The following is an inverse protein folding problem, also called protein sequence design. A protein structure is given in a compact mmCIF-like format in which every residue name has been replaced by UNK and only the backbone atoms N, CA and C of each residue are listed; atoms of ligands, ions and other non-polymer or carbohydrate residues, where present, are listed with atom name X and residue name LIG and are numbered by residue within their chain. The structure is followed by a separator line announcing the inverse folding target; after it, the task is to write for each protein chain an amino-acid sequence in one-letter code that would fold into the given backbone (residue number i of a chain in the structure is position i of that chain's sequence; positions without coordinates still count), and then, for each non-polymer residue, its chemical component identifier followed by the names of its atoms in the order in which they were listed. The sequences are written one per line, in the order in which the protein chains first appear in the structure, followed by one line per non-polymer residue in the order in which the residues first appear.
data_IF_752679882581
#
_entry.id   IF_752679882581
#
_cell.length_a   1.000
_cell.length_b   1.000
_cell.length_c   1.000
_cell.angle_alpha   90.00
_cell.angle_beta   90.00
_cell.angle_gamma   90.00
#
_symmetry.space_group_name_H-M   'P 1'
#
loop_
_entity.id
_entity.type
_entity.pdbx_description
1 polymer ?
#
# COMPACT_ATOMS: atom_id res chain seq x y z
N UNK A 1 8.23 35.01 -13.73
CA UNK A 1 6.86 35.50 -13.50
C UNK A 1 5.62 34.98 -12.89
N UNK A 2 4.55 35.54 -12.58
CA UNK A 2 3.74 34.65 -12.21
C UNK A 2 2.51 34.65 -13.12
N UNK A 3 2.10 33.36 -13.73
CA UNK A 3 1.18 33.15 -14.20
C UNK A 3 -0.01 32.47 -14.00
N UNK A 4 -1.40 32.24 -14.57
CA UNK A 4 -2.65 31.77 -14.06
C UNK A 4 -2.45 30.21 -15.00
N UNK A 5 -2.30 29.55 -14.08
CA UNK A 5 -1.91 27.98 -14.68
C UNK A 5 -3.22 27.28 -14.39
N UNK A 6 -3.86 26.28 -15.14
CA UNK A 6 -4.75 24.91 -15.05
C UNK A 6 -4.16 23.68 -14.72
N UNK A 7 -4.19 23.59 -13.27
CA UNK A 7 -3.80 22.48 -12.78
C UNK A 7 -4.65 21.05 -12.28
N UNK A 8 -4.67 20.11 -13.12
CA UNK A 8 -5.15 18.85 -12.92
C UNK A 8 -4.71 18.22 -11.15
N UNK A 9 -5.94 18.30 -10.12
CA UNK A 9 -4.77 17.39 -9.22
C UNK A 9 -5.79 16.38 -8.71
N UNK A 10 -4.88 15.20 -8.50
CA UNK A 10 -5.47 13.81 -8.31
C UNK A 10 -5.05 13.57 -7.23
N UNK A 11 -5.97 12.88 -6.42
CA UNK A 11 -5.99 12.86 -4.75
C UNK A 11 -6.28 11.01 -4.51
N UNK A 12 -5.14 10.61 -4.11
CA UNK A 12 -4.93 9.25 -3.71
C UNK A 12 -5.07 9.30 -1.86
N UNK A 13 -5.61 8.18 -1.40
CA UNK A 13 -5.45 7.08 0.07
C UNK A 13 -4.86 5.65 -0.44
N UNK A 14 -4.35 5.63 0.72
CA UNK A 14 -3.83 4.47 0.78
C UNK A 14 -4.71 3.44 0.66
N UNK A 15 -5.01 1.94 0.04
CA UNK A 15 -5.90 1.32 -0.06
C UNK A 15 -5.08 -0.05 0.42
N UNK A 16 -5.05 -0.68 1.36
CA UNK A 16 -4.59 -2.29 1.79
C UNK A 16 -5.85 -3.40 1.11
N UNK A 17 -4.64 -3.61 0.02
CA UNK A 17 -5.08 -5.06 -0.26
C UNK A 17 -4.60 -6.26 0.93
N UNK A 18 -5.58 -7.21 1.24
CA UNK A 18 -4.92 -8.17 1.99
C UNK A 18 -5.78 -9.09 1.55
N UNK A 19 -4.99 -10.20 0.72
CA UNK A 19 -5.76 -11.64 0.49
C UNK A 19 -4.64 -12.79 1.35
N UNK A 20 -5.02 -13.97 1.53
CA UNK A 20 -5.01 -14.98 2.54
C UNK A 20 -3.16 -15.40 2.58
N UNK A 21 -2.75 -14.80 1.41
CA UNK A 21 -1.47 -15.32 1.10
C UNK A 21 0.01 -14.21 0.43
N UNK A 22 -0.72 -13.08 0.13
CA UNK A 22 -0.59 -11.99 -0.09
C UNK A 22 -0.87 -10.53 0.86
N UNK A 23 -0.06 -9.57 0.99
CA UNK A 23 -0.63 -8.25 1.75
C UNK A 23 0.06 -7.11 0.42
N UNK A 24 -0.59 -5.83 -0.11
CA UNK A 24 -0.29 -4.98 -0.82
C UNK A 24 -0.52 -3.94 -0.55
N UNK A 25 0.26 -2.65 -0.14
CA UNK A 25 -0.59 -1.48 -0.34
C UNK A 25 -0.87 -0.23 -1.31
N UNK A 26 -1.76 -0.57 -2.19
CA UNK A 26 -2.23 0.01 -3.34
C UNK A 26 -2.88 1.62 -3.20
N UNK A 27 -2.71 2.53 -4.03
CA UNK A 27 -3.48 3.49 -4.36
C UNK A 27 -4.88 3.34 -4.60
N UNK A 28 -5.55 4.20 -4.33
CA UNK A 28 -7.59 3.95 -4.33
C UNK A 28 -7.35 5.80 -4.91
N UNK A 29 -8.15 6.51 -5.71
CA UNK A 29 -8.43 7.61 -6.06
C UNK A 29 -9.61 7.93 -5.47
N UNK A 30 -9.17 9.50 -4.78
CA UNK A 30 -10.27 10.02 -3.73
C UNK A 30 -10.93 10.95 -5.10
N UNK A 31 -10.37 11.97 -5.20
CA UNK A 31 -10.60 12.86 -6.46
C UNK A 31 -9.71 13.23 -7.10
N UNK A 32 -10.48 14.09 -8.87
CA UNK A 32 -9.80 14.77 -9.35
C UNK A 32 -10.77 15.69 -9.81
N UNK A 33 -9.67 17.41 -9.32
CA UNK A 33 -10.24 18.42 -9.64
C UNK A 33 -9.27 19.43 -10.89
N UNK A 34 -9.92 20.48 -11.53
CA UNK A 34 -9.10 21.51 -11.69
C UNK A 34 -9.42 22.56 -11.18
N UNK A 35 -8.00 23.09 -10.68
CA UNK A 35 -7.68 24.45 -10.06
C UNK A 35 -7.13 25.24 -11.32
N UNK A 36 -7.17 26.48 -10.80
CA UNK A 36 -6.82 27.60 -11.35
C UNK A 36 -5.64 28.53 -10.52
N UNK A 37 -4.43 28.23 -10.45
CA UNK A 37 -3.40 29.10 -9.56
C UNK A 37 -2.59 29.55 -10.20
N UNK A 38 -2.36 31.05 -9.40
CA UNK A 38 -1.03 31.59 -9.85
C UNK A 38 0.19 31.04 -9.43
N UNK A 39 1.10 30.49 -10.39
CA UNK A 39 2.61 30.05 -10.33
C UNK A 39 3.75 30.82 -10.88
N UNK A 40 4.81 30.70 -10.43
CA UNK A 40 5.93 31.44 -10.85
C UNK A 40 6.40 30.46 -11.81
N UNK A 41 6.40 30.91 -13.56
CA UNK A 41 7.23 29.66 -14.27
C UNK A 41 8.74 29.60 -13.93
N UNK A 42 9.27 31.04 -12.89
CA UNK A 42 10.91 30.40 -12.77
C UNK A 42 11.07 29.25 -11.73
N UNK A 43 10.13 29.47 -10.88
CA UNK A 43 10.69 28.59 -10.22
C UNK A 43 9.00 27.26 -10.35
N UNK A 44 8.76 27.04 -10.64
CA UNK A 44 7.57 25.90 -11.58
C UNK A 44 7.39 24.65 -10.38
N UNK A 45 8.43 23.92 -10.18
CA UNK A 45 8.88 22.93 -9.60
C UNK A 45 8.63 23.21 -8.08
N UNK A 46 8.94 24.46 -7.32
CA UNK A 46 8.76 24.71 -5.82
C UNK A 46 7.78 25.12 -5.80
N UNK A 47 6.68 25.97 -6.81
CA UNK A 47 5.49 26.35 -6.56
C UNK A 47 4.31 25.08 -6.29
N UNK A 48 4.74 23.77 -7.44
CA UNK A 48 4.12 22.93 -7.03
C UNK A 48 4.10 22.03 -6.38
N UNK A 49 5.28 21.66 -5.49
CA UNK A 49 5.54 21.41 -4.14
C UNK A 49 4.84 22.21 -3.23
N UNK A 50 4.91 23.43 -2.96
CA UNK A 50 4.27 24.16 -1.88
C UNK A 50 2.41 23.94 -2.02
N UNK A 51 2.22 23.92 -2.95
CA UNK A 51 0.71 23.63 -3.62
C UNK A 51 0.26 22.27 -2.80
N UNK A 52 1.04 20.96 -3.78
CA UNK A 52 1.21 19.52 -3.17
C UNK A 52 0.94 19.54 -1.48
N UNK A 53 1.77 20.21 -0.96
CA UNK A 53 2.61 20.14 0.32
C UNK A 53 1.16 20.39 1.45
N UNK A 54 0.53 21.62 0.67
CA UNK A 54 -0.39 22.61 1.55
C UNK A 54 -1.81 21.50 1.34
N UNK A 55 -2.06 20.43 0.09
CA UNK A 55 -3.28 19.97 -0.28
C UNK A 55 -2.95 18.43 0.82
N UNK A 56 -1.81 18.14 0.86
CA UNK A 56 -1.23 16.75 2.07
C UNK A 56 -1.26 17.98 3.78
N UNK A 57 -1.33 19.05 3.81
CA UNK A 57 -1.25 19.62 5.02
C UNK A 57 -2.89 19.66 5.47
N UNK A 58 -3.75 19.82 4.64
CA UNK A 58 -5.40 20.19 4.47
C UNK A 58 -5.95 19.03 4.52
N UNK A 59 -6.17 17.89 4.01
CA UNK A 59 -6.36 16.95 3.92
C UNK A 59 -5.99 15.88 4.18
N UNK A 60 -6.55 15.05 5.61
CA UNK A 60 -5.97 14.19 6.61
C UNK A 60 -5.98 12.43 5.56
N UNK A 61 -7.12 12.73 4.96
CA UNK A 61 -7.50 11.63 4.18
C UNK A 61 -6.43 11.26 3.13
N UNK A 62 -5.78 12.26 2.17
CA UNK A 62 -5.01 12.18 1.46
C UNK A 62 -3.91 11.85 2.04
N UNK A 63 -3.22 10.48 1.27
CA UNK A 63 -1.62 10.13 1.19
C UNK A 63 -0.68 10.21 -0.01
N UNK A 64 -0.98 10.62 -1.26
CA UNK A 64 -0.13 10.95 -1.86
C UNK A 64 -1.35 12.23 -2.72
N UNK A 65 -0.41 13.15 -3.85
CA UNK A 65 -1.34 14.33 -4.60
C UNK A 65 -0.82 14.26 -5.58
N UNK A 66 -0.98 13.82 -7.16
CA UNK A 66 -0.66 14.31 -8.31
C UNK A 66 -0.43 15.89 -9.01
N UNK A 67 -0.05 16.22 -9.18
CA UNK A 67 -0.52 17.59 -9.93
C UNK A 67 0.07 17.44 -11.26
N UNK A 68 -0.58 18.14 -12.25
CA UNK A 68 -0.43 17.98 -13.54
C UNK A 68 -0.31 19.06 -14.16
N UNK A 69 0.27 20.35 -14.33
CA UNK A 69 0.36 21.47 -15.48
C UNK A 69 0.56 21.70 -16.33
N UNK A 70 -0.09 22.24 -17.63
CA UNK A 70 0.11 22.43 -19.16
C UNK A 70 1.10 23.73 -18.68
N UNK A 71 2.11 24.06 -19.81
CA UNK A 71 2.68 24.84 -20.12
C UNK A 71 3.19 24.58 -20.73
N UNK A 72 2.85 25.92 -22.30
CA UNK A 72 3.60 26.00 -23.21
C UNK A 72 3.61 24.71 -24.11
N UNK A 73 2.53 24.24 -24.02
CA UNK A 73 2.23 22.78 -24.77
C UNK A 73 2.96 21.68 -24.18
N UNK A 74 3.57 21.50 -23.42
CA UNK A 74 4.39 20.59 -22.25
C UNK A 74 3.47 20.46 -21.33
N UNK A 75 3.37 19.00 -20.43
CA UNK A 75 2.78 18.85 -19.40
C UNK A 75 3.75 18.28 -18.60
N UNK A 76 3.60 19.06 -17.59
CA UNK A 76 4.67 18.91 -16.24
C UNK A 76 3.83 18.22 -15.32
N UNK A 77 4.38 16.91 -14.62
CA UNK A 77 3.40 16.18 -13.94
C UNK A 77 4.75 16.50 -12.43
N UNK A 78 3.77 16.67 -11.23
CA UNK A 78 4.78 16.31 -10.03
C UNK A 78 3.83 16.02 -9.02
N UNK A 79 4.59 14.69 -8.52
CA UNK A 79 3.72 13.99 -6.94
C UNK A 79 4.26 13.79 -6.03
N UNK A 80 3.89 14.13 -4.75
CA UNK A 80 4.43 14.18 -3.91
C UNK A 80 3.26 12.97 -2.54
N UNK A 81 4.08 12.32 -1.63
CA UNK A 81 3.56 11.80 -0.77
C UNK A 81 3.86 11.72 0.76
N UNK A 82 2.98 11.27 1.88
CA UNK A 82 3.34 11.17 3.30
C UNK A 82 3.75 10.40 3.40
N UNK A 83 4.03 9.16 2.62
CA UNK A 83 4.85 8.32 3.10
C UNK A 83 6.29 7.72 2.08
N UNK A 84 7.76 8.02 3.42
CA UNK A 84 8.47 7.46 2.79
C UNK A 84 8.04 5.73 2.74
N UNK A 85 8.87 5.21 1.47
CA UNK A 85 8.87 3.71 0.81
C UNK A 85 9.80 3.84 2.71
N UNK A 86 9.13 2.73 3.37
CA UNK A 86 10.24 2.54 4.31
C UNK A 86 11.44 1.26 3.79
N UNK A 87 12.43 1.64 4.15
CA UNK A 87 13.73 0.96 3.93
C UNK A 87 13.68 -0.47 3.85
N UNK A 88 12.83 -0.94 3.63
CA UNK A 88 12.55 -2.50 4.43
C UNK A 88 11.45 -3.05 4.00
N UNK A 89 10.40 -2.86 3.39
CA UNK A 89 9.78 -3.31 2.48
C UNK A 89 10.33 -3.28 0.58
N UNK A 90 10.07 -4.74 0.38
CA UNK A 90 10.03 -4.59 -1.50
C UNK A 90 8.72 -4.03 -1.56
N UNK A 91 9.28 -3.31 -3.00
CA UNK A 91 8.07 -2.56 -3.59
C UNK A 91 7.70 -2.73 -5.18
N UNK A 92 6.38 -3.05 -5.74
CA UNK A 92 6.31 -2.72 -7.04
C UNK A 92 6.47 -0.56 -7.36
N UNK A 93 7.04 -0.47 -8.00
CA UNK A 93 7.98 0.44 -8.05
C UNK A 93 7.37 0.90 -9.61
N UNK A 94 6.09 1.95 -9.79
CA UNK A 94 4.91 2.35 -11.04
C UNK A 94 6.12 3.41 -10.90
N UNK A 95 6.60 4.06 -11.95
CA UNK A 95 7.02 5.59 -11.99
C UNK A 95 5.95 6.53 -11.55
N UNK A 96 4.79 6.71 -12.10
CA UNK A 96 3.82 7.37 -11.58
C UNK A 96 2.27 6.49 -11.19
N UNK A 97 1.96 7.13 -10.35
CA UNK A 97 0.50 6.38 -10.05
C UNK A 97 -0.39 5.93 -11.21
N UNK A 98 -0.27 4.74 -11.57
CA UNK A 98 -0.88 3.78 -12.64
C UNK A 98 -2.22 3.41 -12.39
N UNK A 99 -2.83 3.13 -13.74
CA UNK A 99 -4.13 2.56 -12.71
C UNK A 99 -4.14 1.09 -13.11
N UNK A 100 -4.31 0.22 -12.23
CA UNK A 100 -4.94 -1.22 -12.14
C UNK A 100 -5.75 -1.53 -13.41
N UNK A 101 -5.54 -2.50 -14.10
CA UNK A 101 -6.54 -2.97 -15.04
C UNK A 101 -6.59 -4.87 -14.52
N UNK A 102 -5.61 -5.56 -14.00
CA UNK A 102 -5.79 -6.43 -13.70
C UNK A 102 -4.39 -6.76 -12.94
N UNK A 103 -4.87 -7.55 -11.91
CA UNK A 103 -3.60 -7.72 -10.89
C UNK A 103 -3.48 -9.39 -10.13
N UNK A 104 -2.60 -9.77 -10.40
CA UNK A 104 -2.77 -11.38 -10.69
C UNK A 104 -0.99 -12.30 -10.16
N UNK A 105 -1.31 -13.19 -9.52
CA UNK A 105 -0.05 -14.41 -9.31
C UNK A 105 0.24 -15.20 -10.43
N UNK A 106 0.89 -15.50 -10.88
CA UNK A 106 1.22 -16.48 -12.03
C UNK A 106 2.81 -17.12 -11.81
N UNK A 107 2.96 -18.08 -12.15
CA UNK A 107 3.85 -19.28 -12.20
C UNK A 107 5.00 -18.34 -12.98
N UNK A 108 6.62 -18.25 -12.63
CA UNK A 108 7.86 -17.61 -12.52
C UNK A 108 7.77 -18.55 -14.34
N UNK A 109 7.29 -19.67 -14.56
CA UNK A 109 7.82 -20.42 -15.65
C UNK A 109 6.80 -20.05 -16.79
N UNK A 110 5.88 -19.89 -16.47
CA UNK A 110 4.25 -19.99 -16.81
C UNK A 110 4.76 -18.47 -18.06
N UNK A 111 4.18 -18.55 -19.34
CA UNK A 111 4.22 -17.86 -20.82
C UNK A 111 2.97 -16.97 -20.51
N UNK A 112 3.09 -15.70 -20.58
CA UNK A 112 1.81 -14.90 -20.19
C UNK A 112 0.79 -15.18 -20.40
N UNK A 113 0.04 -16.36 -21.37
CA UNK A 113 -0.97 -16.31 -22.13
C UNK A 113 -1.64 -17.42 -21.00
N UNK A 114 -1.26 -17.94 -20.23
CA UNK A 114 -1.48 -19.08 -19.24
C UNK A 114 -2.34 -18.74 -17.98
N UNK A 115 -3.65 -19.52 -17.68
CA UNK A 115 -4.71 -18.93 -16.64
C UNK A 115 -4.38 -18.14 -15.38
N UNK A 116 -4.14 -17.23 -14.74
CA UNK A 116 -4.20 -16.73 -13.49
C UNK A 116 -3.87 -17.95 -12.24
N UNK A 117 -3.23 -18.09 -11.52
CA UNK A 117 -3.05 -18.95 -10.44
C UNK A 117 -3.60 -18.19 -9.55
N UNK A 118 -4.02 -17.00 -9.23
CA UNK A 118 -4.72 -15.89 -8.66
C UNK A 118 -4.68 -14.48 -8.91
N UNK A 119 -6.14 -14.52 -9.07
CA UNK A 119 -6.51 -12.71 -9.91
C UNK A 119 -7.36 -12.37 -8.16
N UNK A 120 -6.02 -11.17 -8.03
CA UNK A 120 -6.22 -10.32 -6.74
C UNK A 120 -7.39 -9.16 -7.38
N UNK A 121 -7.12 -8.51 -8.62
CA UNK A 121 -7.88 -7.70 -8.51
C UNK A 121 -8.01 -8.07 -10.19
N UNK A 122 -9.54 -7.91 -10.54
CA UNK A 122 -9.80 -7.96 -12.22
C UNK A 122 -10.96 -6.71 -12.09
N UNK A 123 -10.35 -5.82 -13.28
CA UNK A 123 -11.47 -4.75 -13.05
C UNK A 123 -11.71 -3.80 -11.78
N UNK A 124 -10.07 -2.88 -11.88
CA UNK A 124 -10.45 -2.19 -10.45
C UNK A 124 -10.94 -1.00 -10.66
N UNK A 125 -12.19 -0.37 -10.04
CA UNK A 125 -12.60 0.81 -10.55
C UNK A 125 -11.97 1.58 -9.52
N UNK A 126 -10.82 2.30 -9.72
CA UNK A 126 -9.87 3.68 -9.51
C UNK A 126 -8.78 2.92 -8.18
N UNK A 127 -8.07 1.80 -8.71
CA UNK A 127 -6.76 1.57 -7.78
C UNK A 127 -5.59 1.64 -8.72
N UNK A 128 -4.61 2.10 -8.23
CA UNK A 128 -3.43 2.51 -8.99
C UNK A 128 -2.33 2.31 -8.05
N UNK A 129 -1.49 1.34 -8.99
CA UNK A 129 -0.05 1.20 -8.08
C UNK A 129 0.77 2.50 -8.11
N UNK A 130 1.60 2.48 -7.34
CA UNK A 130 3.32 3.35 -7.37
C UNK A 130 3.50 2.74 -5.55
N UNK A 131 4.52 2.72 -5.12
CA UNK A 131 5.61 2.72 -4.83
C UNK A 131 4.65 1.81 -3.91
N UNK A 132 4.41 0.76 -4.16
CA UNK A 132 3.80 -0.18 -3.51
C UNK A 132 4.35 -1.57 -2.73
N UNK A 133 4.35 -1.58 -1.45
CA UNK A 133 5.16 -2.22 -0.70
C UNK A 133 4.38 -3.52 -0.60
N UNK A 134 4.70 -4.70 -0.99
CA UNK A 134 4.61 -6.10 -0.76
C UNK A 134 5.10 -6.87 0.42
N UNK A 135 3.62 -7.79 0.49
CA UNK A 135 4.26 -8.34 2.14
C UNK A 135 3.93 -10.22 1.58
N UNK A 136 4.77 -10.82 1.15
CA UNK A 136 4.17 -12.45 0.95
C UNK A 136 4.39 -13.44 2.75
N UNK A 137 2.89 -13.40 2.84
CA UNK A 137 2.61 -14.61 4.01
C UNK A 137 2.60 -16.08 3.89
N UNK A 138 2.22 -16.71 3.24
CA UNK A 138 2.08 -17.93 2.50
C UNK A 138 3.17 -18.69 1.42
N UNK A 139 4.07 -19.76 1.86
CA UNK A 139 4.99 -20.19 1.32
C UNK A 139 4.71 -20.30 -0.09
N UNK A 140 3.35 -21.13 -0.34
CA UNK A 140 2.87 -21.31 -2.06
C UNK A 140 2.90 -20.10 -2.76
N UNK A 141 3.28 -19.27 -2.37
CA UNK A 141 3.47 -18.25 -3.52
C UNK A 141 5.02 -17.29 -3.18
N UNK A 142 5.87 -18.20 -2.38
CA UNK A 142 7.10 -17.86 -2.09
C UNK A 142 7.94 -18.87 -3.08
N UNK A 143 7.96 -17.76 -4.69
CA UNK A 143 8.81 -18.43 -5.83
C UNK A 143 7.64 -18.22 -6.88
N UNK A 144 6.96 -17.64 -6.71
CA UNK A 144 6.15 -16.97 -7.97
C UNK A 144 6.32 -15.43 -8.73
N UNK A 145 5.48 -14.92 -9.45
CA UNK A 145 5.14 -13.71 -10.13
C UNK A 145 4.32 -12.98 -9.99
N UNK A 146 4.60 -11.72 -9.09
CA UNK A 146 3.23 -10.67 -9.30
C UNK A 146 3.66 -10.03 -10.37
N UNK A 147 2.04 -9.90 -11.21
CA UNK A 147 1.99 -9.19 -12.44
C UNK A 147 0.37 -8.39 -12.24
N UNK A 148 1.02 -6.70 -12.51
CA UNK A 148 0.23 -5.78 -12.65
C UNK A 148 0.34 -5.24 -14.00
N UNK A 149 -1.16 -5.44 -14.93
CA UNK A 149 -1.13 -4.94 -15.73
C UNK A 149 -1.79 -3.48 -15.35
N UNK A 150 -1.57 -2.34 -16.44
CA UNK A 150 -1.82 -1.31 -15.83
C UNK A 150 -1.92 -0.58 -17.47
N UNK A 151 -2.70 0.81 -17.27
CA UNK A 151 -2.83 1.22 -18.42
C UNK A 151 -1.72 2.29 -19.02
N UNK A 152 -0.49 1.90 -18.25
CA UNK A 152 1.00 2.93 -18.63
C UNK A 152 2.01 1.52 -18.60
N UNK A 153 1.72 0.15 -18.42
CA UNK A 153 2.30 -0.75 -18.89
C UNK A 153 2.08 -1.77 -18.24
N UNK A 154 2.95 -3.23 -18.11
CA UNK A 154 2.80 -4.56 -17.13
C UNK A 154 4.51 -4.36 -16.62
N UNK A 155 3.98 -4.39 -15.01
CA UNK A 155 5.07 -4.52 -14.24
C UNK A 155 5.02 -6.16 -13.42
N UNK A 156 6.42 -6.34 -13.36
CA UNK A 156 6.39 -7.91 -12.86
C UNK A 156 7.10 -7.95 -11.46
N UNK A 157 7.24 -7.96 -10.25
CA UNK A 157 7.88 -8.34 -9.54
C UNK A 157 7.93 -9.66 -9.34
N UNK A 158 9.14 -10.78 -9.17
CA UNK A 158 9.49 -11.88 -8.42
C UNK A 158 9.25 -11.65 -6.86
N UNK A 159 8.53 -12.40 -5.91
CA UNK A 159 7.95 -12.79 -4.72
C UNK A 159 8.75 -13.79 -4.10
N UNK A 160 9.96 -14.11 -4.89
CA UNK A 160 11.25 -15.04 -4.67
C UNK A 160 11.94 -13.74 -3.98
N UNK A 161 12.29 -12.45 -4.06
CA UNK A 161 12.97 -11.83 -3.80
C UNK A 161 12.99 -11.33 -2.26
N UNK A 162 11.46 -11.43 -2.13
CA UNK A 162 10.88 -10.56 -1.05
C UNK A 162 11.25 -11.04 0.33
N UNK A 163 11.61 -10.01 1.36
CA UNK A 163 12.10 -10.86 2.82
C UNK A 163 10.65 -11.41 3.29
N UNK A 164 10.98 -13.10 3.69
CA UNK A 164 9.55 -13.25 4.63
C UNK A 164 9.13 -12.80 5.94
N UNK A 165 8.23 -11.98 6.24
CA UNK A 165 7.73 -11.61 7.58
C UNK A 165 7.58 -13.28 8.42
N UNK A 166 7.97 -13.55 8.89
CA UNK A 166 7.34 -15.10 9.51
C UNK A 166 6.91 -14.41 10.77
N UNK A 167 5.58 -13.83 11.16
CA UNK A 167 5.18 -13.89 12.07
C UNK A 167 5.33 -15.09 13.33
N UNK A 168 6.31 -15.13 14.15
CA UNK A 168 6.20 -16.34 15.11
C UNK A 168 5.02 -15.69 16.24
N UNK A 169 4.12 -16.25 16.32
CA UNK A 169 3.26 -16.76 17.26
C UNK A 169 4.33 -16.83 18.45
N UNK A 170 3.74 -15.49 19.48
CA UNK A 170 4.59 -15.49 20.66
C UNK A 170 4.20 -16.47 21.15
N UNK A 171 4.91 -17.38 21.40
CA UNK A 171 4.63 -18.70 22.28
C UNK A 171 4.88 -18.35 23.87
N UNK A 172 5.96 -17.53 24.31
CA UNK A 172 6.02 -17.34 25.68
C UNK A 172 4.71 -16.08 26.38
N UNK A 173 3.89 -15.60 25.66
CA UNK A 173 2.95 -15.17 26.03
C UNK A 173 1.73 -16.16 26.86
N UNK A 174 1.28 -17.29 25.36
CA UNK A 174 0.63 -17.80 25.85
C UNK A 174 1.02 -19.34 27.05
N UNK A 175 2.17 -19.41 27.11
CA UNK A 175 2.44 -20.07 28.05
C UNK A 175 2.44 -19.62 29.56
N UNK A 176 3.16 -18.07 29.42
CA UNK A 176 2.81 -17.34 30.97
C UNK A 176 1.49 -17.09 30.99
N UNK A 177 0.58 -16.89 30.00
CA UNK A 177 -1.32 -16.76 30.61
C UNK A 177 -1.34 -18.16 30.70
N UNK A 178 -1.69 -19.76 30.34
CA UNK A 178 -1.47 -21.09 30.57
C UNK A 178 -1.02 -20.95 32.31
N UNK A 179 -0.40 -20.71 32.32
CA UNK A 179 0.41 -21.16 33.78
C UNK A 179 0.00 -20.25 34.80
N UNK A 180 0.11 -19.14 34.81
CA UNK A 180 -1.12 -17.85 35.74
C UNK A 180 -2.58 -18.36 35.63
N UNK A 181 -3.03 -18.92 34.67
CA UNK A 181 -4.37 -19.78 34.67
C UNK A 181 -4.53 -21.06 35.40
N UNK A 182 -3.45 -21.76 35.17
CA UNK A 182 -3.71 -22.95 36.04
C UNK A 182 -3.19 -23.05 37.45
N UNK A 183 -2.19 -21.62 38.23
CA UNK A 183 -2.16 -21.18 39.62
C UNK A 183 -3.24 -20.61 39.94
N UNK A 184 -4.55 -19.65 39.30
CA UNK A 184 -5.14 -19.40 40.25
C UNK A 184 -6.46 -20.62 40.00
N UNK A 185 -6.50 -21.29 39.35
CA UNK A 185 -7.18 -22.49 39.41
C UNK A 185 -7.21 -23.42 41.11
N UNK A 186 -5.87 -23.44 41.25
CA UNK A 186 -5.12 -24.08 42.20
C UNK A 186 -5.96 -23.47 43.34
N UNK A 187 -5.57 -22.45 43.58
CA UNK A 187 -5.95 -21.38 44.45
C UNK A 187 -7.31 -21.48 44.92
N UNK A 188 -7.67 -21.39 43.93
CA UNK A 188 -9.78 -21.75 43.79
C UNK A 188 -10.01 -22.87 44.71
N UNK A 189 -9.03 -23.90 44.06
CA UNK A 189 -9.89 -25.25 44.68
C UNK A 189 -9.11 -25.44 46.50
N UNK A 190 -8.08 -24.58 46.56
CA UNK A 190 -7.56 -25.03 48.16
C UNK A 190 -8.59 -23.82 49.34
N UNK A 191 -9.36 -22.62 48.54
CA UNK A 191 -10.38 -21.98 49.70
C UNK A 191 -11.23 -22.80 49.65
N UNK A 192 -11.54 -23.69 48.43
CA UNK A 192 -13.04 -24.36 48.74
C UNK A 192 -12.84 -25.51 49.78
N UNK A 193 -11.46 -26.63 49.90
CA UNK A 193 -11.07 -27.39 50.69
C UNK A 193 -11.04 -26.76 51.95
N UNK A 194 -10.74 -25.50 52.43
CA UNK A 194 -10.89 -25.37 53.90
C UNK A 194 -12.14 -24.71 54.43
N UNK A 195 -12.93 -24.33 53.32
CA UNK A 195 -14.24 -23.41 53.50
C UNK A 195 -15.20 -24.81 54.40
N UNK A 196 -15.11 -26.17 53.78
CA UNK A 196 -15.65 -27.39 53.96
C UNK A 196 -15.45 -27.86 54.60
N UNK A 197 -14.30 -27.52 55.41
CA UNK A 197 -13.72 -28.61 56.95
C UNK A 197 -13.87 -27.59 58.31
N UNK A 198 -14.15 -26.58 58.06
CA UNK A 198 -14.68 -25.51 59.61
C UNK A 198 -15.87 -25.83 59.42
#
# INVERSE_FOLDING_TARGET
MARKFRLLVKTFSRYKLADDGIELELLKLLGQEEVVKEINENELEKSLESIALSILGTKPDVDLVELEAKVDGSTYVFSTSRFASKDLEPVLVAPRPSRILRLYISDATSNTNEVPLKILVNESKGLYVYETPIKVKDPEIEGKILIAECDTGTYIVDLSTIPRIVTKRNTAQTTRRKRKRRRRKRRIKKKKTTKTSA
#
